data_IF_461374890741
#
_entry.id   IF_461374890741
#
_cell.length_a   1.000
_cell.length_b   1.000
_cell.length_c   1.000
_cell.angle_alpha   90.00
_cell.angle_beta   90.00
_cell.angle_gamma   90.00
#
_symmetry.space_group_name_H-M   'P 1'
#
loop_
_entity.id
_entity.type
_entity.pdbx_description
1 polymer ?
#
# COMPACT_ATOMS: atom_id res chain seq x y z
N UNK A 1 12.85 29.93 40.74
CA UNK A 1 12.09 28.73 41.39
C UNK A 1 11.12 28.02 40.52
N UNK A 2 9.93 28.98 40.61
CA UNK A 2 8.66 28.51 39.75
C UNK A 2 9.49 28.69 37.65
N UNK A 3 9.91 29.15 38.03
CA UNK A 3 10.48 30.32 36.26
C UNK A 3 11.20 28.68 35.78
N UNK A 4 12.35 28.50 36.40
CA UNK A 4 13.22 26.97 36.49
C UNK A 4 12.86 25.81 36.37
N UNK A 5 11.45 25.18 37.56
CA UNK A 5 10.66 24.20 37.05
C UNK A 5 9.71 24.22 36.04
N UNK A 6 9.01 25.39 35.72
CA UNK A 6 8.43 25.59 34.65
C UNK A 6 9.43 25.22 32.82
N UNK A 7 10.61 25.57 33.03
CA UNK A 7 11.28 25.64 32.28
C UNK A 7 11.68 23.82 31.50
N UNK A 8 12.49 23.30 33.13
CA UNK A 8 12.98 21.61 33.15
C UNK A 8 11.26 21.19 32.47
N UNK A 9 10.06 21.43 32.70
CA UNK A 9 9.04 21.12 32.68
C UNK A 9 8.87 20.71 31.03
N UNK A 10 9.10 21.70 30.31
CA UNK A 10 8.67 22.57 29.14
C UNK A 10 9.70 21.79 28.52
N UNK A 11 10.90 20.98 28.49
CA UNK A 11 11.89 20.59 28.20
C UNK A 11 11.36 19.01 28.13
N UNK A 12 10.80 18.89 29.04
CA UNK A 12 10.40 17.28 29.02
C UNK A 12 9.69 16.68 28.59
N UNK A 13 8.32 18.15 28.49
CA UNK A 13 6.98 17.81 27.48
C UNK A 13 7.40 17.62 26.17
N UNK A 14 8.69 18.62 25.39
CA UNK A 14 9.08 18.92 23.90
C UNK A 14 9.58 17.69 23.60
N UNK A 15 10.55 16.74 24.60
CA UNK A 15 11.07 15.92 24.44
C UNK A 15 10.29 14.32 24.53
N UNK A 16 9.17 14.42 25.58
CA UNK A 16 8.26 13.39 25.16
C UNK A 16 7.37 13.62 23.75
N UNK A 17 7.15 14.83 23.21
CA UNK A 17 6.11 15.08 22.18
C UNK A 17 6.75 14.63 20.92
N UNK A 18 8.62 14.90 20.76
CA UNK A 18 9.03 14.45 19.87
C UNK A 18 9.59 13.11 19.65
N UNK A 19 9.14 12.31 20.69
CA UNK A 19 8.98 10.71 20.70
C UNK A 19 7.86 10.13 19.99
N UNK A 20 6.43 10.59 20.50
CA UNK A 20 5.41 10.38 19.40
C UNK A 20 4.95 10.88 18.64
N UNK A 21 5.95 11.58 17.52
CA UNK A 21 6.09 12.05 15.82
C UNK A 21 5.73 11.05 15.47
N UNK A 22 6.55 9.57 15.01
CA UNK A 22 5.91 8.72 14.53
C UNK A 22 4.91 8.25 14.69
N UNK A 23 3.91 8.45 15.46
CA UNK A 23 2.17 7.35 15.60
C UNK A 23 1.44 9.27 14.76
N UNK A 24 2.31 10.33 14.86
CA UNK A 24 1.32 11.24 14.62
C UNK A 24 1.37 11.23 12.82
N UNK A 25 2.53 11.16 12.83
CA UNK A 25 3.04 11.34 11.23
C UNK A 25 2.02 9.86 10.45
N UNK A 26 1.88 8.76 11.57
CA UNK A 26 1.02 7.92 10.61
C UNK A 26 -0.21 7.94 10.81
N UNK A 27 -0.88 8.59 11.43
CA UNK A 27 -2.25 9.13 12.40
C UNK A 27 -2.64 10.21 10.89
N UNK A 28 -1.53 10.91 10.67
CA UNK A 28 -1.62 12.03 9.51
C UNK A 28 -1.74 11.10 8.22
N UNK A 29 -0.93 10.39 7.65
CA UNK A 29 -1.13 9.51 6.55
C UNK A 29 -2.11 8.93 6.39
N UNK A 30 -2.93 7.82 7.60
CA UNK A 30 -4.12 7.41 7.36
C UNK A 30 -5.19 7.80 7.07
N UNK A 31 -5.22 9.43 7.87
CA UNK A 31 -6.83 10.08 8.08
C UNK A 31 -6.53 10.63 6.40
N UNK A 32 -5.54 11.22 6.08
CA UNK A 32 -5.49 11.60 4.36
C UNK A 32 -5.89 10.14 3.55
N UNK A 33 -5.76 9.35 3.48
CA UNK A 33 -5.98 7.94 3.23
C UNK A 33 -7.39 7.96 2.88
N UNK A 34 -8.45 7.80 4.14
CA UNK A 34 -9.60 7.81 4.29
C UNK A 34 -10.23 8.67 3.68
N UNK A 35 -9.89 9.85 3.78
CA UNK A 35 -10.55 11.39 2.99
C UNK A 35 -10.61 11.48 1.62
N UNK A 36 -9.42 10.73 1.29
CA UNK A 36 -9.01 10.79 -0.28
C UNK A 36 -10.26 9.66 -0.92
N UNK A 37 -11.28 9.20 -0.29
CA UNK A 37 -12.09 8.21 -0.48
C UNK A 37 -12.95 8.77 -1.04
N UNK A 38 -13.90 9.88 -0.94
CA UNK A 38 -14.33 10.43 -1.59
C UNK A 38 -14.14 11.08 -2.84
N UNK A 39 -13.39 11.10 -3.26
CA UNK A 39 -12.97 11.39 -4.49
C UNK A 39 -13.32 10.49 -5.37
N UNK A 40 -13.31 8.96 -5.32
CA UNK A 40 -13.53 7.75 -5.12
C UNK A 40 -15.01 7.48 -5.86
N UNK A 41 -15.74 7.77 -4.58
CA UNK A 41 -17.38 7.81 -4.51
C UNK A 41 -17.61 8.76 -3.83
N UNK A 42 -18.98 9.74 -3.55
CA UNK A 42 -19.35 10.43 -2.85
C UNK A 42 -20.19 10.12 -1.57
N UNK A 43 -20.12 8.29 -1.26
CA UNK A 43 -20.78 8.01 -0.84
C UNK A 43 -19.55 7.50 0.86
N UNK A 44 -18.33 7.30 0.40
CA UNK A 44 -17.12 7.41 1.06
C UNK A 44 -16.49 8.30 1.84
N UNK A 45 -17.47 9.32 2.39
CA UNK A 45 -16.92 10.42 3.14
C UNK A 45 -17.03 10.11 5.00
N UNK A 46 -15.34 10.50 5.46
CA UNK A 46 -14.74 10.67 6.32
C UNK A 46 -14.39 11.70 7.11
N UNK A 47 -15.06 12.08 7.96
CA UNK A 47 -15.01 13.33 8.89
C UNK A 47 -13.76 13.21 9.37
N UNK A 48 -12.81 14.64 9.30
CA UNK A 48 -12.13 14.47 10.67
C UNK A 48 -12.62 14.02 12.05
N UNK A 49 -13.61 13.92 12.83
CA UNK A 49 -14.40 14.26 13.67
C UNK A 49 -14.54 12.74 14.33
N UNK A 50 -15.05 12.08 13.14
CA UNK A 50 -15.00 10.54 12.92
C UNK A 50 -13.67 9.72 12.97
N UNK A 51 -12.66 10.41 12.14
CA UNK A 51 -11.03 9.68 12.39
C UNK A 51 -10.93 10.14 13.86
N UNK A 52 -11.17 10.92 14.42
CA UNK A 52 -10.67 10.94 15.84
C UNK A 52 -11.38 10.65 16.77
N UNK A 53 -12.24 9.68 16.81
CA UNK A 53 -12.91 9.02 17.30
C UNK A 53 -12.74 7.54 17.27
N UNK A 54 -12.00 7.35 15.85
CA UNK A 54 -11.14 6.11 15.73
C UNK A 54 -10.00 5.86 16.15
N UNK A 55 -9.26 7.13 15.94
CA UNK A 55 -7.54 7.56 16.53
C UNK A 55 -7.86 7.20 17.90
N UNK A 56 -8.93 7.47 18.90
CA UNK A 56 -8.47 7.97 20.46
C UNK A 56 -8.85 6.60 20.86
N UNK A 57 -9.62 5.55 20.23
CA UNK A 57 -10.29 4.40 20.23
C UNK A 57 -9.28 3.54 20.27
N UNK A 58 -8.09 3.66 18.93
CA UNK A 58 -7.21 3.03 19.02
C UNK A 58 -5.99 3.09 20.15
N UNK A 59 -5.99 4.22 20.69
CA UNK A 59 -4.84 4.36 21.67
C UNK A 59 -5.26 3.66 22.94
N UNK A 60 -6.45 3.85 23.16
CA UNK A 60 -6.75 3.02 24.38
C UNK A 60 -6.74 1.78 24.18
N UNK A 61 -6.99 1.29 22.58
CA UNK A 61 -7.08 -0.56 22.83
C UNK A 61 -5.76 -0.89 22.38
N UNK A 62 -4.50 -0.11 21.96
CA UNK A 62 -3.76 0.12 22.02
C UNK A 62 -2.81 -1.48 23.09
N UNK A 63 -2.25 -1.66 23.14
CA UNK A 63 -1.36 -2.91 24.54
C UNK A 63 -0.36 -1.92 24.74
N UNK A 64 -0.27 -1.61 26.51
CA UNK A 64 0.66 -0.73 27.22
C UNK A 64 1.66 -1.69 27.45
N UNK A 65 2.45 -0.65 27.20
CA UNK A 65 4.44 -1.59 27.33
C UNK A 65 5.08 -0.32 28.18
N UNK A 66 5.91 -0.67 28.77
CA UNK A 66 7.31 0.35 29.72
C UNK A 66 8.27 0.93 28.81
N UNK A 67 8.24 0.01 27.93
CA UNK A 67 9.37 0.58 26.76
C UNK A 67 8.46 1.50 25.20
N UNK A 68 9.31 2.51 25.49
CA UNK A 68 8.52 3.22 24.91
C UNK A 68 8.11 3.13 23.08
N UNK A 69 9.43 2.87 22.81
CA UNK A 69 9.25 2.10 21.28
C UNK A 69 8.54 1.00 20.88
N UNK A 70 8.39 0.31 21.67
CA UNK A 70 7.11 -1.09 21.54
C UNK A 70 6.17 -0.81 21.68
N UNK A 71 5.95 -0.01 22.87
CA UNK A 71 4.25 0.77 23.33
C UNK A 71 4.02 1.78 21.76
N UNK A 72 5.09 2.80 20.99
CA UNK A 72 4.71 3.66 19.38
C UNK A 72 4.43 1.66 18.51
N UNK A 73 5.12 1.29 18.26
CA UNK A 73 4.62 -0.14 17.28
C UNK A 73 3.19 -0.05 17.59
N UNK A 74 3.01 -0.81 19.12
CA UNK A 74 1.81 -1.34 19.51
C UNK A 74 0.47 -0.22 18.84
N UNK A 75 0.96 0.89 19.57
CA UNK A 75 -0.24 2.06 18.84
C UNK A 75 0.15 2.56 17.29
N UNK A 76 0.81 2.35 16.50
CA UNK A 76 0.61 2.18 14.96
C UNK A 76 0.53 0.89 14.57
N UNK A 77 0.21 0.10 15.03
CA UNK A 77 0.03 -1.04 14.54
C UNK A 77 -1.79 -1.45 14.81
N UNK A 78 -2.25 -1.13 15.53
CA UNK A 78 -3.69 -0.81 16.61
C UNK A 78 -4.38 0.24 15.38
N UNK A 79 -3.67 0.95 15.61
CA UNK A 79 -4.35 2.14 14.92
C UNK A 79 -4.50 2.19 13.00
N UNK A 80 -3.40 1.70 12.67
CA UNK A 80 -3.06 1.14 11.18
C UNK A 80 -4.62 0.38 10.84
N UNK A 81 -4.48 -1.41 11.85
CA UNK A 81 -5.54 -2.47 11.80
C UNK A 81 -7.36 -1.69 11.84
N UNK A 82 -7.37 -0.44 12.88
CA UNK A 82 -8.29 0.26 13.02
C UNK A 82 -8.78 1.13 12.38
N UNK A 83 -8.48 1.69 11.47
CA UNK A 83 -8.44 2.39 9.99
C UNK A 83 -8.74 1.52 9.21
N UNK A 84 -8.13 0.85 8.96
CA UNK A 84 -8.37 -0.44 7.66
C UNK A 84 -9.74 -1.02 7.89
N UNK A 85 -10.18 -1.80 9.13
CA UNK A 85 -11.04 -2.16 9.22
C UNK A 85 -12.51 -1.37 9.30
N UNK A 86 -12.37 -0.37 9.89
CA UNK A 86 -13.39 0.86 9.95
C UNK A 86 -13.44 1.16 8.49
N UNK A 87 -12.45 1.58 7.87
CA UNK A 87 -13.24 1.82 6.24
C UNK A 87 -13.68 0.58 5.66
N UNK A 88 -13.58 -0.37 5.34
CA UNK A 88 -13.44 -1.70 4.78
C UNK A 88 -14.76 -2.30 4.88
N UNK A 89 -15.63 -2.04 6.42
CA UNK A 89 -17.15 -1.49 6.43
C UNK A 89 -18.00 -0.69 5.95
N UNK A 90 -17.28 0.27 5.63
CA UNK A 90 -17.54 1.28 4.73
C UNK A 90 -17.86 1.51 3.39
N UNK A 91 -16.88 0.75 2.85
CA UNK A 91 -16.63 0.63 1.28
C UNK A 91 -17.40 -0.70 0.78
N UNK A 92 -16.87 -0.52 -0.78
CA UNK A 92 -17.85 -1.61 -1.98
C UNK A 92 -16.74 -2.63 -1.77
N UNK A 93 -16.85 -3.88 -2.23
CA UNK A 93 -15.94 -4.84 -1.87
C UNK A 93 -15.23 -4.70 -2.99
N UNK A 94 -15.73 -3.92 -4.02
CA UNK A 94 -14.79 -3.80 -5.30
C UNK A 94 -13.48 -2.76 -5.21
N UNK A 95 -13.60 -1.98 -4.23
CA UNK A 95 -12.54 -0.96 -4.23
C UNK A 95 -11.88 -1.37 -2.83
N UNK A 96 -12.24 -2.05 -1.57
CA UNK A 96 -11.23 -2.67 -0.90
C UNK A 96 -9.52 -2.92 -1.43
N UNK A 97 -9.46 -3.53 -1.88
CA UNK A 97 -7.85 -3.89 -2.43
C UNK A 97 -7.02 -2.53 -3.19
N UNK A 98 -7.65 -1.86 -3.98
CA UNK A 98 -7.66 -0.75 -3.90
C UNK A 98 -7.19 0.35 -2.82
N UNK A 99 -8.21 0.36 -2.16
CA UNK A 99 -7.88 1.00 -0.45
C UNK A 99 -6.51 0.64 -0.20
N UNK A 100 -6.69 -0.69 0.00
CA UNK A 100 -5.42 -1.82 0.63
C UNK A 100 -4.09 -1.06 0.44
N UNK A 101 -4.15 -0.85 -1.36
CA UNK A 101 -2.88 -0.42 -2.07
C UNK A 101 -2.29 0.47 -1.68
N UNK A 102 -3.86 2.04 -1.93
CA UNK A 102 -3.57 3.23 -1.66
C UNK A 102 -2.81 3.15 -0.05
N UNK A 103 -3.21 2.79 1.21
CA UNK A 103 -2.64 2.96 2.30
C UNK A 103 -1.32 2.31 2.48
N UNK A 104 -0.80 1.18 1.63
CA UNK A 104 0.44 0.55 1.57
C UNK A 104 1.31 1.44 0.93
N UNK A 105 0.93 2.12 -0.12
CA UNK A 105 1.64 3.29 -0.71
C UNK A 105 2.28 4.49 -0.40
N UNK A 106 1.27 5.15 0.35
CA UNK A 106 0.88 6.20 1.39
C UNK A 106 2.09 6.15 2.65
N UNK A 107 1.91 4.74 3.18
CA UNK A 107 2.70 4.45 4.15
C UNK A 107 4.67 4.41 3.66
N UNK A 108 4.62 3.35 2.64
CA UNK A 108 5.85 3.30 2.06
C UNK A 108 6.43 5.09 1.36
N UNK A 109 5.84 5.35 1.08
CA UNK A 109 6.33 7.09 0.54
C UNK A 109 6.34 7.71 2.29
N UNK A 110 5.25 7.64 3.01
CA UNK A 110 5.31 8.27 4.71
C UNK A 110 6.98 8.03 5.17
N UNK A 111 7.22 6.71 4.62
CA UNK A 111 8.37 6.16 5.65
C UNK A 111 9.63 6.10 4.36
N UNK A 112 9.51 7.22 2.96
CA UNK A 112 10.64 7.57 2.30
C UNK A 112 11.45 6.46 1.92
N UNK A 113 10.40 5.07 2.04
CA UNK A 113 10.76 4.14 0.75
C UNK A 113 10.17 3.44 -0.34
N UNK A 114 9.30 5.27 -0.67
CA UNK A 114 8.78 4.49 -2.12
C UNK A 114 9.59 5.08 -3.28
N UNK A 115 9.91 4.95 -4.27
CA UNK A 115 10.66 5.23 -5.71
C UNK A 115 9.13 6.12 -6.24
N UNK A 116 8.88 7.19 -6.35
CA UNK A 116 7.90 8.11 -7.13
C UNK A 116 7.69 7.88 -8.47
N UNK A 117 8.89 7.58 -9.25
CA UNK A 117 9.06 7.30 -10.78
C UNK A 117 8.75 5.95 -11.29
N UNK A 118 9.07 4.87 -9.79
CA UNK A 118 8.69 3.55 -10.13
C UNK A 118 7.07 3.43 -10.14
N UNK A 119 6.78 4.20 -9.23
CA UNK A 119 5.49 4.18 -8.49
C UNK A 119 4.54 4.62 -9.82
N UNK A 120 4.87 5.66 -10.75
CA UNK A 120 4.61 6.74 -11.88
C UNK A 120 4.44 5.78 -13.04
N UNK A 121 5.28 4.97 -13.42
CA UNK A 121 5.36 3.87 -14.20
C UNK A 121 4.34 2.72 -13.83
N UNK A 122 4.21 2.12 -13.03
CA UNK A 122 3.30 1.33 -12.51
C UNK A 122 2.08 1.57 -12.33
N UNK A 123 1.38 2.45 -12.57
CA UNK A 123 0.64 3.50 -13.00
C UNK A 123 -0.10 3.45 -13.97
N UNK A 124 0.81 4.28 -15.18
CA UNK A 124 0.67 4.60 -16.26
C UNK A 124 1.39 4.12 -17.41
N UNK A 125 2.27 2.98 -17.21
CA UNK A 125 3.30 2.63 -18.41
C UNK A 125 4.16 3.58 -18.95
N UNK A 126 4.39 3.39 -20.33
CA UNK A 126 4.89 4.45 -21.15
C UNK A 126 4.30 5.34 -21.71
N UNK A 127 4.24 6.19 -21.37
CA UNK A 127 3.80 7.34 -22.02
C UNK A 127 3.64 7.99 -23.72
N UNK A 128 5.17 7.72 -23.77
CA UNK A 128 5.70 7.62 -24.97
C UNK A 128 5.29 7.48 -26.22
N UNK A 129 4.92 8.35 -27.43
CA UNK A 129 4.37 7.90 -28.84
C UNK A 129 5.35 7.56 -29.32
N UNK A 130 6.86 7.25 -29.07
CA UNK A 130 7.51 6.91 -29.73
C UNK A 130 7.43 5.43 -30.08
N UNK A 131 7.59 4.84 -31.15
CA UNK A 131 6.90 3.57 -31.60
C UNK A 131 9.06 3.05 -31.25
N UNK A 132 9.12 2.62 -30.45
CA UNK A 132 10.15 1.52 -29.99
C UNK A 132 10.84 1.10 -31.75
N UNK A 133 12.02 1.22 -31.63
CA UNK A 133 12.74 0.94 -32.74
C UNK A 133 13.47 -0.55 -33.36
N UNK A 134 13.19 -0.85 -31.92
CA UNK A 134 14.25 -2.57 -31.32
C UNK A 134 12.40 -3.23 -31.57
N UNK A 135 12.67 -4.68 -32.14
CA UNK A 135 11.89 -5.34 -31.86
C UNK A 135 11.58 -6.30 -31.04
N UNK A 136 10.49 -6.77 -30.38
CA UNK A 136 10.78 -7.56 -29.08
C UNK A 136 11.65 -8.56 -28.88
N UNK A 137 12.24 -9.11 -27.61
CA UNK A 137 13.26 -9.71 -27.41
C UNK A 137 13.15 -11.05 -27.76
N UNK A 138 11.93 -11.56 -27.42
CA UNK A 138 11.09 -12.72 -27.71
C UNK A 138 9.61 -12.43 -28.49
N UNK A 139 9.49 -13.44 -29.34
CA UNK A 139 7.89 -13.24 -30.12
C UNK A 139 6.64 -13.62 -29.69
N UNK A 140 6.68 -14.24 -28.58
CA UNK A 140 5.67 -14.18 -27.30
C UNK A 140 5.22 -13.05 -26.34
N UNK A 141 5.99 -11.90 -26.98
CA UNK A 141 6.03 -10.30 -25.83
C UNK A 141 5.12 -9.90 -27.16
N UNK A 142 3.81 -9.38 -26.55
CA UNK A 142 3.52 -8.42 -26.78
C UNK A 142 3.89 -6.66 -26.91
N UNK A 143 3.86 -5.92 -28.26
CA UNK A 143 4.29 -4.49 -28.29
C UNK A 143 4.19 -3.86 -27.21
N UNK A 144 3.10 -3.79 -26.74
CA UNK A 144 2.51 -2.92 -25.51
C UNK A 144 3.58 -3.44 -24.22
N UNK A 145 3.79 -4.29 -24.25
CA UNK A 145 4.47 -5.56 -23.25
C UNK A 145 6.05 -4.84 -23.35
N UNK A 146 6.75 -4.70 -24.64
CA UNK A 146 7.95 -4.13 -25.24
C UNK A 146 7.87 -3.40 -24.95
N UNK A 147 7.00 -2.26 -25.24
CA UNK A 147 6.92 -0.65 -25.02
C UNK A 147 7.01 -0.29 -23.32
N UNK A 148 6.47 -0.50 -22.70
CA UNK A 148 6.28 -0.47 -21.30
C UNK A 148 8.04 -0.98 -20.84
N UNK A 149 8.33 -1.96 -21.25
CA UNK A 149 9.62 -2.72 -20.69
C UNK A 149 10.66 -1.33 -21.59
N UNK A 150 10.69 -1.18 -22.59
CA UNK A 150 11.61 -0.12 -23.19
C UNK A 150 11.93 1.05 -21.80
N UNK A 151 10.65 1.70 -21.21
CA UNK A 151 10.27 2.86 -20.15
C UNK A 151 11.48 2.03 -19.05
N UNK A 152 11.19 0.65 -18.54
CA UNK A 152 11.44 -0.16 -17.26
C UNK A 152 13.30 -0.12 -17.03
N UNK A 153 13.85 -0.38 -18.62
CA UNK A 153 15.11 -0.90 -18.77
C UNK A 153 16.10 0.73 -18.18
N UNK A 154 15.47 1.91 -19.08
CA UNK A 154 15.97 3.12 -18.07
C UNK A 154 15.61 3.53 -17.20
N UNK A 155 14.94 2.97 -15.97
CA UNK A 155 14.63 3.06 -14.43
C UNK A 155 15.65 2.08 -13.25
N UNK A 156 16.25 1.70 -13.95
CA UNK A 156 17.78 1.08 -13.08
C UNK A 156 18.00 0.24 -13.69
N UNK A 157 19.72 -0.29 -13.07
CA UNK A 157 20.71 -1.15 -13.82
C UNK A 157 20.18 -2.18 -13.69
N UNK A 158 19.45 -2.77 -12.34
CA UNK A 158 18.37 -4.31 -12.17
C UNK A 158 17.72 -4.35 -13.70
N UNK A 159 17.31 -3.31 -14.12
CA UNK A 159 16.41 -3.74 -15.55
C UNK A 159 17.38 -3.66 -16.78
N UNK A 160 18.44 -3.17 -16.74
CA UNK A 160 19.71 -2.67 -18.11
C UNK A 160 19.47 -4.48 -18.67
N UNK A 161 19.86 -5.18 -17.93
CA UNK A 161 20.07 -6.51 -18.46
C UNK A 161 19.10 -7.49 -19.04
N UNK A 162 17.80 -7.09 -18.65
CA UNK A 162 16.58 -8.00 -18.95
C UNK A 162 16.62 -8.14 -20.47
N UNK A 163 16.71 -7.47 -21.27
CA UNK A 163 16.08 -7.63 -22.84
C UNK A 163 17.35 -8.67 -23.17
N UNK A 164 18.42 -8.62 -22.89
CA UNK A 164 19.67 -9.54 -22.76
C UNK A 164 19.41 -11.12 -22.30
N UNK A 165 18.87 -11.08 -21.23
CA UNK A 165 18.89 -12.32 -20.29
C UNK A 165 17.14 -12.98 -20.95
N UNK A 166 16.17 -12.07 -21.55
CA UNK A 166 15.38 -12.95 -22.36
C UNK A 166 15.64 -13.46 -22.94
N UNK A 167 16.72 -12.61 -24.31
CA UNK A 167 16.90 -13.19 -25.65
C UNK A 167 17.86 -14.42 -25.38
N UNK A 168 18.50 -14.30 -24.39
CA UNK A 168 19.63 -15.98 -23.92
C UNK A 168 19.04 -17.08 -23.49
N UNK A 169 17.65 -16.42 -22.66
CA UNK A 169 16.95 -17.70 -21.45
C UNK A 169 15.37 -17.53 -22.50
N UNK A 170 14.96 -17.70 -23.57
CA UNK A 170 13.92 -17.55 -24.13
C UNK A 170 12.59 -18.65 -23.96
N UNK A 171 13.01 -19.63 -23.77
CA UNK A 171 12.62 -21.14 -23.25
C UNK A 171 11.79 -20.78 -22.07
N UNK A 172 13.04 -20.57 -21.00
CA UNK A 172 12.34 -20.10 -19.50
C UNK A 172 11.48 -19.16 -19.38
N UNK A 173 11.56 -18.19 -20.63
CA UNK A 173 11.07 -17.01 -19.93
C UNK A 173 9.22 -17.20 -20.47
N UNK A 174 9.30 -18.08 -21.84
CA UNK A 174 8.03 -18.77 -22.68
C UNK A 174 7.05 -19.43 -21.32
N UNK A 175 7.94 -20.66 -21.00
CA UNK A 175 7.34 -21.37 -20.25
C UNK A 175 6.99 -20.09 -18.42
N UNK A 176 7.86 -19.51 -18.13
CA UNK A 176 7.22 -18.87 -16.69
C UNK A 176 5.90 -17.62 -17.84
N UNK A 177 5.61 -17.20 -18.77
CA UNK A 177 4.77 -16.59 -19.11
C UNK A 177 3.50 -17.70 -19.35
N UNK A 178 3.60 -18.28 -19.89
CA UNK A 178 2.85 -19.24 -20.33
C UNK A 178 2.02 -19.98 -19.03
N UNK A 179 2.38 -19.66 -17.71
CA UNK A 179 1.63 -20.11 -16.43
C UNK A 179 1.07 -19.58 -16.29
N UNK A 180 -0.46 -19.97 -15.52
CA UNK A 180 -1.92 -19.27 -15.23
C UNK A 180 -1.74 -18.39 -14.13
N UNK A 181 -0.44 -18.61 -13.21
CA UNK A 181 -0.23 -17.67 -12.10
C UNK A 181 1.36 -17.24 -11.83
N UNK A 182 1.74 -16.65 -13.19
CA UNK A 182 3.25 -16.43 -13.30
C UNK A 182 3.61 -15.62 -11.87
N UNK A 183 3.02 -14.95 -11.14
CA UNK A 183 2.92 -14.61 -10.04
C UNK A 183 3.44 -15.43 -8.81
N UNK A 184 3.21 -16.05 -8.79
CA UNK A 184 3.27 -17.68 -8.32
C UNK A 184 4.37 -18.23 -8.11
N UNK A 185 4.64 -18.36 -9.34
CA UNK A 185 6.31 -18.99 -9.42
C UNK A 185 7.80 -17.90 -9.54
N UNK A 186 8.82 -18.53 -9.31
CA UNK A 186 9.99 -17.93 -9.27
C UNK A 186 10.06 -16.95 -10.66
N UNK A 187 10.43 -15.92 -10.55
CA UNK A 187 10.84 -14.95 -11.66
C UNK A 187 12.28 -15.48 -12.57
N UNK A 188 12.37 -15.91 -13.85
CA UNK A 188 13.61 -16.70 -14.41
C UNK A 188 15.20 -15.81 -14.12
N UNK A 189 16.11 -15.79 -14.53
CA UNK A 189 17.58 -15.37 -14.03
C UNK A 189 17.48 -14.97 -12.73
N UNK A 190 16.99 -15.37 -11.88
CA UNK A 190 16.93 -14.60 -10.36
C UNK A 190 16.33 -13.31 -10.02
N UNK A 191 15.73 -12.96 -11.15
CA UNK A 191 14.93 -11.48 -10.29
C UNK A 191 14.14 -11.57 -9.58
N UNK A 192 13.62 -12.64 -9.30
CA UNK A 192 12.53 -12.84 -7.74
C UNK A 192 13.68 -12.13 -6.33
N UNK A 193 14.56 -12.98 -6.40
CA UNK A 193 16.04 -12.36 -5.31
C UNK A 193 16.28 -11.12 -5.49
N UNK A 194 16.65 -10.45 -6.51
CA UNK A 194 17.13 -9.06 -6.83
C UNK A 194 16.29 -8.11 -6.96
N UNK A 195 14.98 -7.86 -7.46
CA UNK A 195 13.96 -6.90 -7.08
C UNK A 195 13.27 -6.68 -5.99
N UNK A 196 13.10 -5.58 -5.44
CA UNK A 196 12.39 -5.25 -4.71
C UNK A 196 10.53 -5.44 -5.04
N UNK A 197 10.02 -5.44 -3.83
CA UNK A 197 8.25 -6.09 -3.99
C UNK A 197 8.00 -5.29 -5.28
N UNK A 198 8.03 -3.85 -5.40
CA UNK A 198 7.35 -2.78 -5.96
C UNK A 198 8.14 -2.88 -7.43
N UNK A 199 9.18 -3.69 -7.91
CA UNK A 199 9.91 -3.64 -8.91
C UNK A 199 9.56 -4.65 -9.44
N UNK A 200 9.51 -6.24 -8.96
CA UNK A 200 8.41 -7.33 -9.17
C UNK A 200 7.05 -7.26 -10.14
N UNK A 201 6.53 -6.39 -9.38
CA UNK A 201 4.87 -5.59 -10.20
C UNK A 201 5.40 -4.97 -11.77
N UNK A 202 6.37 -4.33 -11.04
CA UNK A 202 6.93 -3.45 -12.82
C UNK A 202 7.20 -4.27 -13.73
N UNK A 203 8.04 -5.13 -13.86
CA UNK A 203 8.49 -6.34 -14.56
C UNK A 203 7.03 -7.31 -14.58
N UNK A 204 5.87 -7.61 -13.87
CA UNK A 204 5.34 -8.41 -14.33
C UNK A 204 4.10 -7.49 -15.02
N UNK A 205 4.31 -6.33 -15.10
CA UNK A 205 3.23 -5.63 -16.29
C UNK A 205 3.78 -5.40 -17.38
N UNK A 206 5.01 -5.63 -17.80
CA UNK A 206 5.35 -5.49 -18.94
C UNK A 206 5.07 -7.12 -19.80
N UNK A 207 4.65 -8.15 -19.38
CA UNK A 207 4.48 -9.18 -19.60
C UNK A 207 3.06 -9.95 -19.44
N UNK A 208 2.40 -9.45 -18.44
CA UNK A 208 1.20 -10.60 -17.83
C UNK A 208 0.11 -8.84 -17.20
N UNK A 209 -0.51 -7.86 -18.13
CA UNK A 209 -1.01 -7.10 -17.02
C UNK A 209 -2.64 -7.53 -16.59
N UNK A 210 -2.79 -8.36 -17.11
CA UNK A 210 -3.87 -9.39 -16.33
C UNK A 210 -3.74 -9.84 -14.69
N UNK A 211 -2.73 -10.11 -14.85
CA UNK A 211 -2.39 -10.84 -13.56
C UNK A 211 -1.40 -9.88 -12.43
N UNK A 212 -1.86 -8.00 -12.50
CA UNK A 212 -1.41 -7.13 -11.78
C UNK A 212 -2.36 -7.27 -10.39
N UNK A 213 -3.68 -7.86 -10.49
CA UNK A 213 -4.85 -7.69 -9.53
C UNK A 213 -4.31 -8.74 -8.36
N UNK A 214 -3.49 -9.61 -8.78
CA UNK A 214 -2.72 -10.57 -7.89
C UNK A 214 -2.11 -10.59 -7.48
N UNK A 215 -1.17 -9.91 -8.37
CA UNK A 215 0.06 -9.72 -7.47
C UNK A 215 0.32 -8.56 -6.54
N UNK A 216 -0.76 -7.59 -6.70
CA UNK A 216 -0.93 -6.17 -5.91
C UNK A 216 -0.91 -6.86 -4.31
N UNK A 217 -2.28 -7.99 -4.66
CA UNK A 217 -2.51 -8.18 -3.21
C UNK A 217 -1.10 -9.49 -2.18
N UNK A 218 -0.58 -10.12 -3.43
CA UNK A 218 0.97 -10.26 -2.52
C UNK A 218 2.06 -9.54 -2.45
N UNK A 219 1.83 -7.89 -2.71
CA UNK A 219 2.64 -7.03 -2.90
C UNK A 219 1.86 -6.33 -0.98
N UNK A 220 1.07 -6.25 -1.33
CA UNK A 220 0.49 -5.77 0.37
C UNK A 220 0.67 -6.82 1.15
N UNK A 221 0.85 -8.37 1.36
CA UNK A 221 1.09 -9.28 2.05
C UNK A 221 2.13 -9.05 2.84
N UNK A 222 3.24 -8.67 1.71
CA UNK A 222 4.64 -8.85 1.61
C UNK A 222 4.85 -7.09 2.74
N UNK A 223 4.09 -6.10 1.98
CA UNK A 223 4.68 -4.73 2.58
C UNK A 223 3.94 -4.64 4.22
N UNK A 224 2.73 -5.27 4.00
CA UNK A 224 2.03 -4.86 5.54
C UNK A 224 1.18 -5.98 6.33
N UNK A 225 1.47 -7.25 5.64
CA UNK A 225 1.05 -8.88 6.08
C UNK A 225 -0.91 -8.82 5.43
N UNK A 226 -1.00 -10.30 5.58
CA UNK A 226 -2.02 -10.60 5.10
C UNK A 226 -3.50 -9.92 6.03
N UNK A 227 -3.49 -9.55 6.42
CA UNK A 227 -5.07 -9.57 7.08
C UNK A 227 -5.35 -8.04 6.42
N UNK A 228 -4.65 -7.54 5.57
CA UNK A 228 -4.73 -6.13 4.82
C UNK A 228 -5.12 -6.15 3.61
N UNK A 229 -5.57 -7.62 2.81
CA UNK A 229 -5.98 -8.32 2.09
C UNK A 229 -7.13 -9.16 1.81
N UNK A 230 -7.88 -9.12 3.34
CA UNK A 230 -8.39 -10.29 4.14
C UNK A 230 -10.09 -9.48 4.43
N UNK A 231 -10.83 -8.58 3.68
CA UNK A 231 -11.82 -7.69 4.52
C UNK A 231 -12.14 -8.09 5.89
N UNK A 232 -12.52 -7.40 6.70
CA UNK A 232 -12.92 -7.80 8.26
C UNK A 232 -14.35 -8.47 8.09
N UNK A 233 -14.77 -9.50 8.35
CA UNK A 233 -16.28 -9.93 8.76
C UNK A 233 -16.67 -8.85 9.51
N UNK A 234 -18.24 -8.61 8.67
CA UNK A 234 -19.00 -7.63 9.53
C UNK A 234 -19.09 -8.40 10.83
N UNK A 235 -19.43 -7.84 11.61
CA UNK A 235 -19.57 -7.57 12.94
C UNK A 235 -20.35 -6.72 13.43
N UNK A 236 -21.69 -6.86 14.04
CA UNK A 236 -23.01 -6.07 14.52
C UNK A 236 -22.34 -5.37 15.82
N UNK A 237 -21.62 -6.34 17.00
CA UNK A 237 -21.32 -5.44 18.49
C UNK A 237 -19.87 -4.86 18.07
N UNK A 238 -18.82 -5.27 17.01
CA UNK A 238 -18.14 -3.76 16.88
C UNK A 238 -18.53 -2.97 16.23
N UNK A 239 -19.25 -2.79 15.64
CA UNK A 239 -19.98 -1.06 15.14
C UNK A 239 -21.08 -0.48 16.18
N UNK A 240 -21.63 -1.65 17.08
CA UNK A 240 -22.46 -0.68 18.51
C UNK A 240 -21.23 -0.24 18.98
N UNK A 241 -20.24 -0.96 19.40
CA UNK A 241 -19.31 -0.34 20.46
C UNK A 241 -18.13 0.60 19.61
N UNK A 242 -18.24 0.67 18.04
CA UNK A 242 -17.56 2.24 18.06
C UNK A 242 -18.66 3.45 17.88
N UNK A 243 -19.52 2.93 17.66
CA UNK A 243 -20.91 4.39 17.48
C UNK A 243 -20.53 5.29 18.25
N UNK A 244 -21.56 6.19 18.42
CA UNK A 244 -21.88 6.93 19.51
C UNK A 244 -23.58 7.51 19.30
N UNK A 245 -23.98 7.67 20.68
CA UNK A 245 -25.41 8.50 20.51
C UNK A 245 -25.55 9.54 19.64
N UNK A 246 -24.50 10.45 19.13
CA UNK A 246 -24.38 11.40 18.12
C UNK A 246 -24.34 11.46 16.79
N UNK A 247 -23.86 10.53 16.49
CA UNK A 247 -23.60 9.84 15.27
C UNK A 247 -24.49 9.23 14.37
N UNK A 248 -25.11 9.22 13.56
CA UNK A 248 -26.22 7.70 13.61
C UNK A 248 -25.38 6.82 12.52
N UNK A 249 -26.01 5.41 12.68
CA UNK A 249 -24.86 4.15 11.39
C UNK A 249 -26.04 4.04 10.33
N UNK A 250 -25.38 4.18 9.29
CA UNK A 250 -25.91 4.31 8.13
C UNK A 250 -25.50 2.61 7.83
N UNK A 251 -26.92 1.98 7.08
CA UNK A 251 -26.64 0.75 6.86
C UNK A 251 -26.74 0.78 4.78
N UNK A 252 -25.53 0.66 3.93
CA UNK A 252 -25.06 0.47 2.63
C UNK A 252 -25.60 -0.53 2.29
N UNK A 253 -26.83 -0.74 1.56
CA UNK A 253 -27.33 -2.29 0.77
C UNK A 253 -26.88 -2.37 -0.62
N UNK A 254 -26.35 -3.36 -0.92
CA UNK A 254 -26.84 -4.08 -2.20
C UNK A 254 -28.15 -4.23 -2.73
N UNK A 255 -28.09 -4.26 -4.26
CA UNK A 255 -29.16 -5.18 -4.51
C UNK A 255 -29.39 -6.69 -4.11
N UNK A 256 -30.61 -7.26 -4.14
CA UNK A 256 -30.44 -8.53 -3.35
C UNK A 256 -29.03 -9.43 -4.07
#
# INVERSE_FOLDING_TARGET
EKLEEAKAAAIEIDATAAAYRPVAKRGSILFFVMASLATLNNMYELSLALYMVVFLKSLQRAEPDSTVEIRLENIIGTLTSDCYSYTCRGIFETHKLMFSLQMTLQILSGDGLLNRDQLDFFLKGNLSLEKCKDKPPAEFMSDAGWHDMQRLIGMGEQFAKLPSDIKENVEAWREWYDLEAPESFPIPCGYETCLAPLERLLLLRCFRVDRIYVAITKFIIVAMGQQYVQPPVLDYMSVYEQSTPLVPVIFVLSPG
#
